data_IF_297942274746
#
_entry.id   IF_297942274746
#
_cell.length_a   1.000
_cell.length_b   1.000
_cell.length_c   1.000
_cell.angle_alpha   90.00
_cell.angle_beta   90.00
_cell.angle_gamma   90.00
#
_symmetry.space_group_name_H-M   'P 1'
#
loop_
_entity.id
_entity.type
_entity.pdbx_description
1 polymer ?
#
# COMPACT_ATOMS: atom_id res chain seq x y z
N UNK A 1 13.11 30.63 18.46
CA UNK A 1 11.11 30.13 17.72
C UNK A 1 10.01 30.56 18.34
N UNK A 2 9.49 31.38 17.58
CA UNK A 2 8.29 32.06 17.98
C UNK A 2 7.21 31.02 18.95
N UNK A 3 6.42 31.37 19.50
CA UNK A 3 5.74 30.76 20.31
C UNK A 3 4.17 31.20 20.22
N UNK A 4 3.06 30.76 20.23
CA UNK A 4 1.57 31.53 20.53
C UNK A 4 0.98 30.16 21.10
N UNK A 5 0.95 31.14 22.43
CA UNK A 5 -0.04 30.47 24.11
C UNK A 5 -1.54 30.16 23.34
N UNK A 6 -2.13 29.54 23.34
CA UNK A 6 -3.32 28.83 23.37
C UNK A 6 -3.81 28.08 24.75
N UNK A 7 -5.18 28.07 24.73
CA UNK A 7 -5.55 27.12 25.86
C UNK A 7 -4.99 26.58 26.50
N UNK A 8 -3.82 27.28 27.42
CA UNK A 8 -2.72 26.79 28.43
C UNK A 8 -1.94 25.75 27.61
N UNK A 9 -1.91 25.74 26.08
CA UNK A 9 -0.20 24.83 25.46
C UNK A 9 0.34 26.21 24.74
N UNK A 10 2.03 25.78 24.50
CA UNK A 10 2.72 26.54 23.64
C UNK A 10 3.16 25.79 22.33
N UNK A 11 2.44 26.63 21.26
CA UNK A 11 2.18 26.36 19.57
C UNK A 11 3.47 26.57 19.46
N UNK A 12 4.42 26.23 18.33
CA UNK A 12 5.45 26.69 17.61
C UNK A 12 4.66 27.48 16.58
N UNK A 13 4.82 28.85 16.15
CA UNK A 13 3.92 30.29 15.51
C UNK A 13 4.24 29.11 14.09
N UNK A 14 4.57 28.95 13.55
CA UNK A 14 4.81 28.27 12.01
C UNK A 14 3.79 26.99 12.08
N UNK A 15 3.93 26.23 13.01
CA UNK A 15 2.80 24.74 13.03
C UNK A 15 0.97 25.58 13.40
N UNK A 16 1.50 26.57 14.33
CA UNK A 16 0.18 27.18 14.83
C UNK A 16 -0.76 27.90 13.48
N UNK A 17 0.10 28.46 12.79
CA UNK A 17 -0.23 29.31 11.59
C UNK A 17 -0.83 28.67 10.45
N UNK A 18 0.33 27.72 10.00
CA UNK A 18 -0.29 26.43 9.10
C UNK A 18 -1.85 25.92 9.51
N UNK A 19 -1.73 25.51 10.93
CA UNK A 19 -2.78 24.95 11.19
C UNK A 19 -3.94 25.79 11.07
N UNK A 20 -4.28 26.91 11.31
CA UNK A 20 -5.00 28.12 11.67
C UNK A 20 -5.56 28.87 9.86
N UNK A 21 -4.35 28.77 9.47
CA UNK A 21 -4.73 29.64 7.90
C UNK A 21 -4.47 28.89 7.07
N UNK A 22 -4.25 27.87 6.77
CA UNK A 22 -4.37 26.95 5.41
C UNK A 22 -5.10 25.57 5.71
N UNK A 23 -5.07 24.88 6.87
CA UNK A 23 -5.87 23.54 7.32
C UNK A 23 -7.32 23.75 7.56
N UNK A 24 -7.64 24.51 8.66
CA UNK A 24 -8.93 24.60 9.22
C UNK A 24 -10.06 25.20 8.22
N UNK A 25 -9.50 26.54 7.96
CA UNK A 25 -10.24 26.91 6.82
C UNK A 25 -11.25 25.51 5.30
N UNK A 26 -10.48 24.88 5.35
CA UNK A 26 -10.70 23.57 4.13
C UNK A 26 -11.98 22.52 5.45
N UNK A 27 -11.58 22.56 6.03
CA UNK A 27 -12.45 21.96 7.23
C UNK A 27 -13.43 22.13 7.37
N UNK A 28 -14.06 23.33 7.40
CA UNK A 28 -15.55 24.14 8.30
C UNK A 28 -15.11 24.00 9.76
N UNK A 29 -14.24 23.53 10.72
CA UNK A 29 -13.97 23.86 11.51
C UNK A 29 -13.66 24.74 12.34
N UNK A 30 -14.26 25.43 13.65
CA UNK A 30 -13.82 26.50 14.26
C UNK A 30 -12.90 26.22 14.78
N UNK A 31 -11.55 27.27 14.71
CA UNK A 31 -10.27 27.29 15.29
C UNK A 31 -10.19 27.46 16.01
N UNK A 32 -10.87 28.49 17.34
CA UNK A 32 -10.64 28.36 19.49
C UNK A 32 -11.41 27.01 19.55
N UNK A 33 -12.41 26.10 19.21
CA UNK A 33 -13.04 25.67 19.50
C UNK A 33 -11.79 23.92 18.66
N UNK A 34 -11.03 23.67 18.00
CA UNK A 34 -10.14 23.18 17.71
C UNK A 34 -8.85 23.02 18.41
N UNK A 35 -8.52 24.31 19.12
CA UNK A 35 -7.09 24.06 19.57
C UNK A 35 -7.95 23.83 21.10
N UNK A 36 -8.67 24.39 21.28
CA UNK A 36 -9.40 24.11 23.03
C UNK A 36 -10.01 22.29 23.17
N UNK A 37 -10.28 22.09 22.16
CA UNK A 37 -10.44 20.36 22.17
C UNK A 37 -9.06 19.96 21.87
N UNK A 38 -8.04 20.16 21.11
CA UNK A 38 -6.33 19.54 21.16
C UNK A 38 -5.99 19.68 22.42
N UNK A 39 -6.16 20.63 23.34
CA UNK A 39 -5.36 21.05 24.49
C UNK A 39 -6.28 19.97 25.54
N UNK A 40 -7.60 19.64 25.81
CA UNK A 40 -8.04 18.75 26.33
C UNK A 40 -7.89 17.31 26.43
N UNK A 41 -7.60 16.85 24.73
CA UNK A 41 -6.84 15.87 24.63
C UNK A 41 -5.48 15.38 25.14
N UNK A 42 -4.20 16.30 24.64
CA UNK A 42 -3.09 16.34 25.30
C UNK A 42 -3.04 16.60 26.57
N UNK A 43 -3.67 17.00 27.39
CA UNK A 43 -3.74 16.51 29.08
C UNK A 43 -4.16 15.88 29.65
N UNK A 44 -5.39 14.76 28.85
CA UNK A 44 -6.05 13.84 29.49
C UNK A 44 -5.16 12.59 29.08
N UNK A 45 -4.58 12.89 27.35
CA UNK A 45 -3.50 11.30 27.37
C UNK A 45 -2.23 11.27 27.43
N UNK A 46 -1.53 12.49 27.68
CA UNK A 46 -0.24 12.55 27.60
C UNK A 46 0.21 11.51 29.28
N UNK A 47 -0.60 11.99 30.17
CA UNK A 47 -0.17 11.27 31.52
C UNK A 47 -0.03 9.99 30.91
N UNK A 48 -1.03 8.87 30.11
CA UNK A 48 -1.50 7.65 30.15
C UNK A 48 -0.18 7.10 29.14
N UNK A 49 0.10 8.05 28.39
CA UNK A 49 1.19 8.10 27.00
C UNK A 49 2.31 7.45 27.93
N UNK A 50 2.61 8.98 28.73
CA UNK A 50 4.06 8.04 29.95
C UNK A 50 4.03 7.30 30.42
N UNK A 51 3.20 6.48 31.10
CA UNK A 51 2.76 5.27 31.80
C UNK A 51 3.12 4.25 30.87
N UNK A 52 2.57 4.30 29.83
CA UNK A 52 2.91 3.02 28.75
C UNK A 52 4.89 2.87 28.51
N UNK A 53 4.76 4.76 28.19
CA UNK A 53 6.66 3.96 27.73
C UNK A 53 7.39 3.51 29.09
N UNK A 54 6.94 4.18 30.57
CA UNK A 54 7.63 3.54 31.72
C UNK A 54 7.35 2.00 31.70
N UNK A 55 5.90 1.44 31.64
CA UNK A 55 5.74 0.16 31.62
C UNK A 55 7.05 -0.34 30.40
N UNK A 56 6.86 0.03 29.09
CA UNK A 56 8.03 -0.61 28.32
C UNK A 56 9.68 -0.66 29.16
N UNK A 57 9.90 0.61 29.22
CA UNK A 57 11.24 0.49 30.28
C UNK A 57 11.20 -0.58 31.04
N UNK A 58 10.48 -0.71 32.28
CA UNK A 58 10.48 -1.75 33.36
C UNK A 58 10.42 -3.58 33.15
N UNK A 59 10.00 -3.51 31.56
CA UNK A 59 9.72 -4.56 30.90
C UNK A 59 11.09 -4.56 30.56
N UNK A 60 11.36 -3.85 29.67
CA UNK A 60 12.52 -3.76 29.43
C UNK A 60 13.95 -4.44 30.68
N UNK A 61 14.03 -3.46 31.45
CA UNK A 61 14.89 -4.08 32.34
C UNK A 61 15.19 -5.43 32.74
N UNK A 62 13.90 -5.69 33.49
CA UNK A 62 13.48 -7.10 33.97
C UNK A 62 13.77 -7.95 32.84
N UNK A 63 13.39 -7.73 31.58
CA UNK A 63 14.60 -8.89 30.42
C UNK A 63 16.12 -9.06 30.66
N UNK A 64 16.45 -7.72 30.91
CA UNK A 64 18.02 -7.60 30.99
C UNK A 64 18.28 -7.85 32.40
N UNK A 65 18.09 -8.43 33.66
CA UNK A 65 18.08 -8.60 34.47
C UNK A 65 17.75 -10.33 34.37
N UNK A 66 16.96 -11.20 34.17
CA UNK A 66 16.87 -12.20 33.42
C UNK A 66 17.99 -13.07 32.48
N UNK A 67 18.22 -12.31 31.74
CA UNK A 67 19.49 -12.39 30.53
C UNK A 67 21.03 -12.15 31.46
N UNK A 68 21.16 -11.38 32.44
CA UNK A 68 22.21 -11.09 33.62
C UNK A 68 22.61 -12.32 34.34
N UNK A 69 21.50 -12.90 34.71
CA UNK A 69 21.58 -13.71 35.95
C UNK A 69 21.47 -15.26 35.06
N UNK A 70 20.34 -15.41 33.77
CA UNK A 70 20.51 -16.61 33.37
C UNK A 70 21.09 -17.17 32.11
N UNK A 71 21.69 -16.46 31.53
CA UNK A 71 22.37 -16.14 29.98
C UNK A 71 21.20 -16.53 29.18
N UNK A 72 21.43 -16.95 28.09
CA UNK A 72 20.72 -17.27 26.79
C UNK A 72 19.33 -18.27 27.22
N UNK A 73 17.97 -18.51 27.07
CA UNK A 73 17.32 -19.59 27.41
C UNK A 73 17.52 -20.64 26.90
N UNK A 74 17.79 -21.17 26.92
CA UNK A 74 17.92 -23.10 26.88
C UNK A 74 16.65 -23.71 27.48
N UNK A 75 15.61 -23.00 28.47
CA UNK A 75 14.25 -23.53 29.06
C UNK A 75 13.63 -22.90 28.60
N UNK A 76 12.78 -23.10 27.36
CA UNK A 76 11.83 -21.76 26.91
C UNK A 76 10.47 -22.44 27.61
N UNK A 77 10.26 -23.39 28.21
CA UNK A 77 8.94 -23.26 29.53
C UNK A 77 9.38 -22.39 30.55
N UNK A 78 10.23 -22.18 31.09
CA UNK A 78 10.99 -21.41 32.36
C UNK A 78 11.03 -20.33 31.70
N UNK A 79 11.53 -19.75 30.38
CA UNK A 79 11.40 -18.11 30.19
C UNK A 79 9.99 -17.54 30.09
N UNK A 80 8.94 -18.66 29.41
CA UNK A 80 7.61 -18.56 28.98
C UNK A 80 6.80 -18.30 30.21
N UNK A 81 6.99 -19.03 31.23
CA UNK A 81 6.57 -18.52 32.31
C UNK A 81 7.27 -17.47 33.59
N UNK A 82 7.92 -16.97 33.26
CA UNK A 82 8.76 -16.00 33.51
C UNK A 82 8.03 -14.57 32.61
N UNK A 83 7.95 -14.55 31.63
CA UNK A 83 7.45 -13.71 30.43
C UNK A 83 6.02 -13.18 31.16
N UNK A 84 5.28 -14.52 31.35
CA UNK A 84 3.97 -14.22 32.30
C UNK A 84 3.71 -13.83 33.12
N UNK A 85 4.86 -14.26 34.49
CA UNK A 85 4.95 -13.60 35.86
C UNK A 85 4.91 -11.94 35.79
N UNK A 86 6.22 -11.33 35.01
CA UNK A 86 6.18 -10.00 34.80
C UNK A 86 4.80 -9.42 34.11
N UNK A 87 4.36 -9.98 33.41
CA UNK A 87 2.56 -9.75 32.48
C UNK A 87 3.37 -8.94 31.32
N UNK A 88 4.07 -9.27 31.20
CA UNK A 88 4.67 -9.54 29.59
C UNK A 88 3.49 -10.45 28.37
N UNK A 89 3.79 -11.83 28.77
CA UNK A 89 2.87 -12.69 27.85
C UNK A 89 1.20 -12.60 28.60
N UNK A 90 0.19 -12.36 27.85
CA UNK A 90 -1.03 -12.27 28.77
C UNK A 90 -1.69 -13.43 28.28
N UNK A 91 -2.27 -13.60 28.85
CA UNK A 91 -3.57 -15.24 28.40
C UNK A 91 -4.04 -14.71 27.16
N UNK A 92 -4.36 -15.56 26.63
CA UNK A 92 -5.32 -15.38 24.97
C UNK A 92 -7.11 -15.22 25.56
N UNK A 93 -7.23 -13.95 24.78
CA UNK A 93 -8.82 -13.48 25.24
C UNK A 93 -9.74 -14.65 24.31
N UNK A 94 -11.00 -14.71 24.51
CA UNK A 94 -11.91 -15.39 23.73
C UNK A 94 -11.84 -14.94 22.56
N UNK A 95 -12.11 -16.05 21.58
CA UNK A 95 -12.68 -15.78 19.81
C UNK A 95 -13.98 -15.02 19.83
N UNK A 96 -13.23 -13.89 19.42
CA UNK A 96 -13.88 -12.68 18.20
C UNK A 96 -14.05 -12.91 17.17
N UNK A 97 -15.19 -11.56 16.81
CA UNK A 97 -14.81 -11.41 15.32
C UNK A 97 -14.71 -9.66 15.58
N UNK A 98 -14.24 -8.88 14.36
CA UNK A 98 -14.01 -7.84 14.65
C UNK A 98 -15.54 -7.31 13.78
N UNK A 99 -16.07 -6.10 14.53
CA UNK A 99 -17.31 -5.38 13.68
C UNK A 99 -16.99 -4.09 12.83
N UNK A 100 -15.49 -3.80 12.04
CA UNK A 100 -15.55 -2.70 11.44
C UNK A 100 -15.93 -2.58 10.52
N UNK A 101 -16.89 -1.32 10.10
CA UNK A 101 -17.14 -0.73 8.89
C UNK A 101 -16.79 0.49 8.17
N UNK A 102 -17.77 0.45 7.42
CA UNK A 102 -17.44 1.69 6.43
C UNK A 102 -15.80 2.05 5.97
N UNK A 103 -15.02 0.61 5.85
CA UNK A 103 -13.68 0.47 5.40
C UNK A 103 -14.22 0.68 3.62
N UNK A 104 -13.47 1.38 3.10
CA UNK A 104 -13.15 1.55 1.20
C UNK A 104 -12.62 -0.10 1.13
N UNK A 105 -13.06 -0.54 -0.24
CA UNK A 105 -12.80 -1.99 -0.92
C UNK A 105 -11.58 -1.56 -0.92
N UNK A 106 -9.75 -0.94 -1.12
CA UNK A 106 -9.06 -1.22 -1.37
C UNK A 106 -8.73 -1.82 -0.03
N UNK A 107 -8.99 -1.97 1.31
CA UNK A 107 -8.83 -2.18 2.49
C UNK A 107 -9.31 -3.35 2.36
N UNK A 108 -10.44 -3.55 2.20
CA UNK A 108 -11.68 -4.62 2.84
C UNK A 108 -11.88 -6.01 2.15
N UNK A 109 -11.59 -5.39 0.69
CA UNK A 109 -12.09 -6.51 -0.52
C UNK A 109 -11.44 -6.73 -1.49
N UNK A 110 -9.97 -6.46 -1.54
CA UNK A 110 -9.10 -6.06 -2.48
C UNK A 110 -7.69 -6.97 -1.97
N UNK A 111 -6.99 -7.74 -2.68
CA UNK A 111 -5.85 -8.30 -2.22
C UNK A 111 -4.70 -7.45 -3.42
N UNK A 112 -3.85 -6.88 -2.32
CA UNK A 112 -2.40 -6.56 -3.33
C UNK A 112 -1.20 -5.21 -3.26
N UNK A 113 -0.56 -4.85 -3.63
CA UNK A 113 0.91 -4.58 -3.04
C UNK A 113 0.01 -3.09 -2.12
N UNK A 114 1.07 -3.09 -1.39
CA UNK A 114 0.74 -1.60 -0.19
C UNK A 114 2.07 -0.93 -0.24
N UNK A 115 2.14 0.45 -1.24
CA UNK A 115 3.29 1.41 -0.94
C UNK A 115 3.75 2.25 -0.23
N UNK A 116 4.82 2.66 -0.02
CA UNK A 116 4.80 2.84 1.42
C UNK A 116 6.49 4.34 1.10
N UNK A 117 5.82 5.58 1.28
CA UNK A 117 6.96 7.00 0.83
C UNK A 117 6.93 7.74 1.54
N UNK A 118 8.03 8.75 1.75
CA UNK A 118 8.02 9.81 2.64
C UNK A 118 6.85 10.60 2.64
N UNK A 119 6.44 11.51 2.98
CA UNK A 119 5.16 12.12 2.76
C UNK A 119 6.04 13.94 2.46
N UNK A 120 7.36 14.02 3.20
CA UNK A 120 8.23 15.46 3.31
C UNK A 120 8.55 15.22 2.04
N UNK A 121 8.45 14.24 0.99
CA UNK A 121 9.24 14.60 -0.57
C UNK A 121 7.59 14.87 -1.57
N UNK A 122 7.61 15.91 -1.84
CA UNK A 122 6.14 15.96 -2.65
C UNK A 122 6.10 15.68 -3.65
N UNK A 123 7.22 15.03 -4.33
CA UNK A 123 7.49 14.61 -6.05
C UNK A 123 7.28 12.98 -5.58
N UNK A 124 7.24 12.14 -4.86
CA UNK A 124 7.66 10.68 -4.44
C UNK A 124 5.91 10.07 -3.92
N UNK A 125 5.38 11.48 -2.82
CA UNK A 125 3.70 11.50 -2.58
C UNK A 125 3.33 11.30 -3.93
N UNK A 126 3.21 12.36 -4.93
CA UNK A 126 2.56 12.26 -6.28
C UNK A 126 2.81 11.34 -6.85
N UNK A 127 3.70 10.61 -7.08
CA UNK A 127 4.05 9.16 -7.23
C UNK A 127 3.63 8.56 -7.17
N UNK A 128 3.71 8.24 -5.58
CA UNK A 128 2.91 7.19 -4.92
C UNK A 128 1.25 7.30 -5.23
N UNK A 129 0.64 8.08 -5.10
CA UNK A 129 -0.88 8.29 -5.02
C UNK A 129 -0.77 8.64 -6.63
N UNK A 130 -0.21 8.46 -8.03
CA UNK A 130 -0.75 8.35 -8.88
C UNK A 130 -0.03 6.59 -9.62
N UNK A 131 0.76 5.93 -8.32
CA UNK A 131 0.89 4.38 -8.85
C UNK A 131 -0.27 3.62 -8.86
N UNK A 132 -1.56 4.31 -8.47
CA UNK A 132 -2.61 2.94 -8.40
C UNK A 132 -2.38 2.22 -9.98
N UNK A 133 -1.94 3.08 -11.54
CA UNK A 133 -1.84 2.54 -12.73
C UNK A 133 -0.58 2.63 -12.83
N UNK A 134 0.06 1.50 -13.09
CA UNK A 134 1.29 1.66 -14.10
C UNK A 134 1.51 0.83 -15.17
N UNK A 135 2.43 1.53 -15.54
CA UNK A 135 3.09 0.76 -17.37
C UNK A 135 3.54 -0.45 -16.78
N UNK A 136 3.06 -1.69 -17.13
CA UNK A 136 3.88 -3.25 -17.35
C UNK A 136 4.76 -3.17 -18.06
N UNK A 137 4.83 -2.32 -19.68
CA UNK A 137 5.62 -2.62 -20.30
C UNK A 137 7.10 -1.59 -19.76
N UNK A 138 6.66 -0.42 -18.89
CA UNK A 138 7.86 -0.19 -18.16
C UNK A 138 8.58 -0.15 -17.20
N UNK A 139 8.10 -1.06 -16.35
CA UNK A 139 8.38 -2.03 -15.56
C UNK A 139 8.79 -3.08 -16.00
N UNK A 140 8.78 -3.70 -17.06
CA UNK A 140 9.55 -5.06 -17.42
C UNK A 140 10.97 -4.44 -18.11
N UNK A 141 10.62 -3.40 -18.68
CA UNK A 141 11.93 -2.85 -19.71
C UNK A 141 12.54 -2.18 -18.92
N UNK A 142 12.31 -1.29 -18.05
CA UNK A 142 13.04 -0.28 -17.24
C UNK A 142 14.17 -1.62 -16.09
N UNK A 143 13.55 -2.85 -15.54
CA UNK A 143 14.27 -3.45 -14.47
C UNK A 143 15.14 -4.32 -15.33
N UNK A 144 15.47 -5.53 -14.28
CA UNK A 144 16.36 -6.89 -14.40
C UNK A 144 15.50 -8.21 -14.66
N UNK A 145 13.96 -7.61 -14.71
CA UNK A 145 12.86 -8.94 -14.85
C UNK A 145 12.87 -9.54 -16.02
N UNK A 146 13.67 -8.59 -17.03
CA UNK A 146 13.47 -9.40 -18.58
C UNK A 146 15.71 -9.16 -18.66
N UNK A 147 16.04 -10.22 -18.55
CA UNK A 147 17.65 -10.43 -19.06
C UNK A 147 17.86 -9.85 -19.97
N UNK A 148 19.06 -9.06 -19.52
CA UNK A 148 19.78 -7.88 -20.78
C UNK A 148 20.55 -9.10 -21.62
N UNK A 149 20.48 -10.45 -21.39
CA UNK A 149 21.43 -11.57 -22.47
C UNK A 149 20.59 -11.11 -23.95
N UNK A 150 21.78 -11.74 -24.60
CA UNK A 150 21.20 -12.39 -26.37
C UNK A 150 20.84 -10.71 -27.27
N UNK A 151 21.48 -9.99 -26.55
CA UNK A 151 21.21 -8.19 -27.50
C UNK A 151 20.13 -7.51 -26.80
N UNK A 152 19.59 -8.08 -25.66
CA UNK A 152 18.49 -7.41 -24.96
C UNK A 152 18.91 -6.26 -23.89
N UNK A 153 20.16 -5.44 -23.99
CA UNK A 153 20.68 -4.89 -23.01
C UNK A 153 19.61 -3.28 -23.31
N UNK A 154 19.48 -2.51 -21.97
CA UNK A 154 18.82 -1.32 -21.83
C UNK A 154 20.47 -0.59 -22.82
N UNK A 155 19.92 0.59 -23.41
CA UNK A 155 20.67 1.37 -24.13
C UNK A 155 19.75 2.60 -23.81
N UNK A 156 20.40 3.99 -24.62
CA UNK A 156 20.30 5.00 -24.18
C UNK A 156 18.91 5.59 -25.22
N UNK A 157 18.25 4.66 -25.87
CA UNK A 157 17.20 4.73 -26.62
C UNK A 157 16.59 3.32 -26.68
N UNK A 158 15.42 2.78 -27.46
CA UNK A 158 14.79 2.01 -27.42
C UNK A 158 15.55 0.43 -28.23
N UNK A 159 15.51 -0.55 -26.92
CA UNK A 159 16.38 -1.85 -28.05
C UNK A 159 14.92 -2.47 -28.67
N UNK A 160 15.03 -3.04 -29.79
CA UNK A 160 13.77 -3.52 -30.37
C UNK A 160 13.37 -5.12 -30.02
N UNK A 161 15.18 -5.68 -29.84
CA UNK A 161 14.83 -7.41 -29.17
C UNK A 161 14.47 -7.38 -27.60
N UNK A 162 14.62 -6.34 -26.91
CA UNK A 162 14.66 -6.30 -26.00
C UNK A 162 12.68 -6.06 -25.49
N UNK A 163 12.50 -5.02 -26.13
CA UNK A 163 11.11 -4.83 -26.60
C UNK A 163 9.75 -5.90 -26.47
N UNK A 164 10.72 -6.68 -27.78
CA UNK A 164 10.36 -7.82 -28.07
C UNK A 164 10.04 -8.83 -26.64
N UNK A 165 10.85 -9.26 -25.98
CA UNK A 165 10.74 -10.01 -24.77
C UNK A 165 9.62 -9.49 -23.92
N UNK A 166 9.43 -8.10 -23.67
CA UNK A 166 8.63 -7.34 -23.04
C UNK A 166 7.01 -7.89 -23.35
N UNK A 167 7.23 -7.27 -25.00
CA UNK A 167 5.86 -8.09 -25.57
C UNK A 167 5.34 -9.11 -24.68
N UNK A 168 6.40 -10.29 -25.12
CA UNK A 168 6.44 -11.81 -25.48
C UNK A 168 5.82 -12.23 -23.91
N UNK A 169 6.58 -11.40 -22.85
CA UNK A 169 6.00 -11.61 -21.46
C UNK A 169 4.54 -11.02 -21.03
N UNK A 170 4.77 -9.59 -21.82
CA UNK A 170 2.81 -9.54 -21.47
C UNK A 170 2.00 -10.66 -22.28
N UNK A 171 2.18 -10.70 -23.01
CA UNK A 171 1.18 -11.72 -23.78
C UNK A 171 1.04 -13.18 -22.97
N UNK A 172 2.00 -13.75 -22.49
CA UNK A 172 2.20 -14.48 -21.46
C UNK A 172 1.61 -14.42 -20.04
N UNK A 173 1.56 -13.16 -19.89
CA UNK A 173 1.15 -13.09 -18.61
C UNK A 173 -0.68 -12.88 -18.81
N UNK A 174 -1.08 -12.22 -20.29
CA UNK A 174 -2.41 -12.05 -20.32
C UNK A 174 -3.35 -13.82 -20.48
N UNK A 175 -2.55 -14.63 -21.03
CA UNK A 175 -2.94 -15.83 -21.40
C UNK A 175 -3.40 -16.58 -19.88
N UNK A 176 -2.23 -16.26 -18.91
CA UNK A 176 -2.49 -16.75 -17.74
C UNK A 176 -3.68 -15.85 -16.87
N UNK A 177 -3.82 -14.96 -17.02
CA UNK A 177 -4.87 -13.91 -16.39
C UNK A 177 -6.22 -13.84 -17.11
N UNK A 178 -6.30 -13.63 -18.05
CA UNK A 178 -7.83 -13.61 -19.18
C UNK A 178 -7.51 -14.48 -19.85
N UNK A 179 -7.44 -15.71 -20.00
CA UNK A 179 -7.42 -16.49 -20.69
C UNK A 179 -8.49 -16.05 -21.90
N UNK A 180 -7.86 -16.74 -23.44
CA UNK A 180 -8.61 -17.03 -24.72
C UNK A 180 -9.95 -18.20 -24.41
N UNK A 181 -10.75 -18.28 -25.01
CA UNK A 181 -11.19 -19.76 -25.18
C UNK A 181 -10.72 -20.30 -26.16
N UNK A 182 -10.22 -20.26 -27.08
CA UNK A 182 -9.17 -20.60 -28.05
C UNK A 182 -7.77 -20.01 -28.45
N UNK A 183 -6.89 -20.48 -28.66
CA UNK A 183 -5.92 -19.67 -28.58
C UNK A 183 -4.61 -19.32 -28.05
N UNK A 184 -3.68 -18.46 -28.43
CA UNK A 184 -3.13 -17.34 -27.22
C UNK A 184 -3.06 -15.93 -27.62
N UNK A 185 -2.93 -15.18 -26.72
CA UNK A 185 -2.81 -13.52 -26.98
C UNK A 185 -1.81 -12.91 -27.82
N UNK A 186 -0.91 -14.19 -28.15
CA UNK A 186 0.23 -13.92 -28.88
C UNK A 186 0.14 -13.54 -30.19
N UNK A 187 -0.96 -14.62 -30.70
CA UNK A 187 -1.54 -14.03 -32.06
C UNK A 187 -2.82 -13.28 -32.22
N UNK A 188 -2.69 -12.47 -31.44
CA UNK A 188 -3.81 -11.05 -31.40
C UNK A 188 -3.06 -10.08 -32.30
N UNK A 189 -4.60 -9.82 -33.67
CA UNK A 189 -3.49 -9.02 -34.49
C UNK A 189 -5.08 -7.82 -34.36
N UNK A 190 -6.10 -8.06 -34.05
CA UNK A 190 -7.31 -6.94 -34.03
C UNK A 190 -8.08 -7.47 -32.42
N UNK A 191 -8.86 -6.28 -32.00
CA UNK A 191 -10.23 -6.32 -31.05
C UNK A 191 -11.12 -5.39 -31.25
N UNK A 192 -12.21 -6.25 -30.66
CA UNK A 192 -13.17 -5.24 -30.99
C UNK A 192 -14.60 -5.59 -29.98
N UNK A 193 -15.19 -4.47 -30.03
CA UNK A 193 -16.72 -4.60 -28.67
C UNK A 193 -17.96 -5.46 -30.03
N UNK A 194 -18.20 -6.43 -30.00
CA UNK A 194 -19.76 -6.88 -30.39
C UNK A 194 -20.59 -7.15 -29.13
N UNK A 195 -21.61 -6.68 -29.25
CA UNK A 195 -23.15 -7.25 -28.17
C UNK A 195 -22.02 -7.13 -26.68
N UNK A 196 -21.57 -5.94 -26.49
CA UNK A 196 -21.20 -5.66 -25.07
C UNK A 196 -20.04 -6.32 -24.80
N UNK A 197 -19.49 -7.31 -25.43
CA UNK A 197 -17.89 -8.55 -25.39
C UNK A 197 -16.77 -7.98 -26.11
N UNK A 198 -15.94 -8.52 -25.39
CA UNK A 198 -14.86 -8.64 -26.25
C UNK A 198 -14.22 -9.46 -27.31
N UNK A 199 -14.02 -8.95 -28.47
CA UNK A 199 -13.75 -10.00 -29.59
C UNK A 199 -12.27 -9.85 -29.67
N UNK A 200 -11.53 -10.85 -29.99
CA UNK A 200 -9.91 -10.70 -30.28
C UNK A 200 -9.72 -11.83 -31.98
N UNK A 201 -8.95 -11.17 -32.82
CA UNK A 201 -9.05 -11.67 -33.83
C UNK A 201 -7.90 -12.49 -33.65
N UNK A 202 -7.79 -14.25 -34.07
CA UNK A 202 -6.31 -14.56 -34.12
C UNK A 202 -5.98 -15.12 -35.71
N UNK A 203 -5.02 -15.21 -36.09
CA UNK A 203 -4.96 -15.71 -37.48
C UNK A 203 -6.22 -15.84 -38.35
N UNK A 204 -7.14 -14.48 -38.57
CA UNK A 204 -7.99 -14.33 -39.58
C UNK A 204 -9.51 -14.78 -38.71
N UNK A 205 -9.53 -15.42 -37.94
CA UNK A 205 -10.54 -15.92 -36.92
C UNK A 205 -11.12 -15.13 -35.57
N UNK A 206 -12.46 -15.26 -35.19
CA UNK A 206 -12.51 -14.26 -34.07
C UNK A 206 -13.03 -15.18 -33.05
N UNK A 207 -12.33 -15.15 -31.50
CA UNK A 207 -12.61 -15.73 -30.49
C UNK A 207 -12.55 -14.71 -29.58
N UNK A 208 -13.21 -15.28 -28.19
CA UNK A 208 -13.66 -14.08 -26.88
C UNK A 208 -12.48 -14.85 -25.60
N UNK A 209 -12.75 -13.89 -24.67
CA UNK A 209 -12.13 -14.90 -23.38
C UNK A 209 -12.83 -15.33 -23.42
N UNK A 210 -12.31 -17.12 -22.59
CA UNK A 210 -12.79 -18.17 -21.55
C UNK A 210 -13.58 -17.34 -20.36
N UNK A 211 -13.86 -16.67 -19.96
CA UNK A 211 -14.37 -16.40 -18.88
C UNK A 211 -14.94 -14.61 -19.33
N UNK A 212 -15.96 -14.74 -20.29
CA UNK A 212 -16.21 -13.16 -20.89
C UNK A 212 -16.38 -11.94 -19.51
N UNK A 213 -17.24 -12.71 -18.36
CA UNK A 213 -16.92 -11.76 -17.40
C UNK A 213 -15.94 -10.55 -16.56
N UNK A 214 -14.60 -10.92 -17.22
CA UNK A 214 -13.64 -10.58 -16.85
C UNK A 214 -13.33 -9.15 -17.65
N UNK A 215 -13.90 -8.86 -19.02
CA UNK A 215 -13.67 -7.76 -19.59
C UNK A 215 -15.20 -6.48 -19.11
N UNK A 216 -14.50 -5.70 -18.40
CA UNK A 216 -14.86 -4.66 -17.41
C UNK A 216 -15.10 -3.32 -18.06
N UNK A 217 -14.84 -2.90 -19.01
CA UNK A 217 -14.71 -2.00 -20.15
C UNK A 217 -13.85 -1.89 -21.43
N UNK A 218 -13.99 -0.63 -21.91
CA UNK A 218 -13.83 -0.10 -23.20
C UNK A 218 -13.34 1.31 -22.96
N UNK A 219 -12.20 2.15 -23.80
CA UNK A 219 -12.26 3.06 -24.84
C UNK A 219 -12.46 3.41 -25.66
N UNK A 220 -13.31 4.76 -26.00
CA UNK A 220 -12.74 5.13 -27.68
C UNK A 220 -13.82 3.61 -28.29
N UNK A 221 -13.97 3.48 -29.53
CA UNK A 221 -15.01 3.33 -30.68
C UNK A 221 -14.80 1.54 -30.38
N UNK A 222 -16.58 1.33 -30.85
CA UNK A 222 -16.25 0.23 -30.03
C UNK A 222 -15.83 -0.87 -31.51
N UNK A 223 -15.59 -0.69 -32.23
CA UNK A 223 -15.20 -1.10 -33.98
C UNK A 223 -13.08 -1.25 -33.73
N UNK A 224 -13.03 -0.36 -32.69
CA UNK A 224 -12.08 -0.05 -32.55
C UNK A 224 -10.77 0.59 -31.07
N UNK A 225 -10.75 -0.18 -30.62
CA UNK A 225 -11.08 0.12 -28.96
C UNK A 225 -9.48 1.06 -28.64
N UNK A 226 -9.41 2.28 -27.88
CA UNK A 226 -8.55 2.88 -27.59
C UNK A 226 -7.29 2.28 -26.66
#
# INVERSE_FOLDING_TARGET
MSRIEQHGLSFDETLYRFLKDDVLPETGLDADAFFAGFSEIVHALSPKNRDLLAKRDAFQEKLDAWYRENGAPVDFGRYETFLKDIGYLLPEGDAFKVDTQNVDPEIALLAGPQLVVPVMNARYALNAANARWGSLYDALYGTDAISDDDGAEKGKGYNPKRGAKVIAWARDFLDRSTPLASGSWSNASSIKIVDGQLQIELDGAWTALAHPAQFAGFGGEASAPS
#
